data_IF_653308791731
#
_entry.id   IF_653308791731
#
_cell.length_a   1.000
_cell.length_b   1.000
_cell.length_c   1.000
_cell.angle_alpha   90.00
_cell.angle_beta   90.00
_cell.angle_gamma   90.00
#
_symmetry.space_group_name_H-M   'P 1'
#
loop_
_entity.id
_entity.type
_entity.pdbx_description
1 polymer ?
#
# COMPACT_ATOMS: atom_id res chain seq x y z
N UNK A 1 0.11 2.14 3.13
CA UNK A 1 -1.54 1.91 3.59
C UNK A 1 -2.36 1.08 2.74
N UNK A 2 -2.10 -0.28 2.90
CA UNK A 2 -2.80 -1.50 2.57
C UNK A 2 -4.26 -1.73 2.65
N UNK A 3 -4.75 -0.12 1.81
CA UNK A 3 -6.49 -0.20 1.92
C UNK A 3 -6.86 -1.16 0.61
N UNK A 4 -6.82 -2.68 0.82
CA UNK A 4 -7.38 -3.10 -0.18
C UNK A 4 -9.40 -2.89 0.15
N UNK A 5 -9.64 -2.18 -1.04
CA UNK A 5 -11.23 -2.04 -1.05
C UNK A 5 -11.63 -3.52 -0.88
N UNK A 6 -11.59 -3.97 0.06
CA UNK A 6 -12.46 -5.38 -0.07
C UNK A 6 -13.93 -5.30 -0.13
N UNK A 7 -14.82 -5.46 -1.31
CA UNK A 7 -16.50 -5.30 -1.04
C UNK A 7 -16.40 -6.72 -0.45
N UNK A 8 -16.99 -6.39 1.12
CA UNK A 8 -17.42 -7.97 1.92
C UNK A 8 -17.82 -6.50 3.04
N UNK A 9 -19.31 -6.73 2.89
CA UNK A 9 -20.22 -7.01 4.01
C UNK A 9 -19.79 -7.46 4.71
N UNK A 10 -19.41 -7.85 6.27
CA UNK A 10 -19.27 -8.76 7.41
C UNK A 10 -18.64 -7.98 8.58
N UNK A 11 -19.43 -7.56 9.36
CA UNK A 11 -18.42 -7.63 11.07
C UNK A 11 -18.01 -8.91 11.44
N UNK A 12 -16.41 -8.32 11.79
CA UNK A 12 -15.93 -9.55 12.73
C UNK A 12 -14.85 -8.68 12.84
N UNK A 13 -14.03 -8.17 14.05
CA UNK A 13 -12.96 -7.71 14.30
C UNK A 13 -12.57 -7.39 15.29
N UNK A 14 -12.22 -8.44 16.84
CA UNK A 14 -12.31 -8.23 18.19
C UNK A 14 -11.20 -9.28 18.26
N UNK A 15 -10.13 -7.98 18.73
CA UNK A 15 -8.49 -8.77 19.63
C UNK A 15 -7.50 -8.27 18.87
N UNK A 16 -6.41 -7.43 20.05
CA UNK A 16 -5.16 -6.21 19.41
C UNK A 16 -4.16 -7.01 18.96
N UNK A 17 -4.09 -7.00 17.40
CA UNK A 17 -3.09 -7.51 16.68
C UNK A 17 -1.86 -6.53 17.07
N UNK A 18 -0.71 -7.36 16.66
CA UNK A 18 0.42 -6.67 17.43
C UNK A 18 1.26 -6.29 15.98
N UNK A 19 0.63 -6.11 14.30
CA UNK A 19 0.37 -5.44 13.72
C UNK A 19 0.22 -3.90 13.86
N UNK A 20 -0.46 -4.12 15.11
CA UNK A 20 -1.41 -2.44 14.94
C UNK A 20 -0.06 -1.08 14.85
N UNK A 21 1.02 -1.92 15.53
CA UNK A 21 2.28 -0.84 15.87
C UNK A 21 2.81 -0.37 14.51
N UNK A 22 2.74 -0.85 13.54
CA UNK A 22 3.18 -0.46 12.19
C UNK A 22 2.66 -0.10 11.02
N UNK A 23 1.40 -0.29 10.73
CA UNK A 23 0.42 0.01 10.46
C UNK A 23 -0.36 1.87 11.16
N UNK A 24 0.17 1.50 12.64
CA UNK A 24 -0.06 2.89 13.33
C UNK A 24 1.08 4.06 13.06
N UNK A 25 2.59 3.58 12.59
CA UNK A 25 3.16 4.83 12.60
C UNK A 25 2.85 5.38 10.97
N UNK A 26 2.03 5.19 10.27
CA UNK A 26 1.16 6.34 8.92
C UNK A 26 0.45 6.89 10.03
N UNK A 27 0.05 6.87 10.84
CA UNK A 27 -1.66 7.51 11.23
C UNK A 27 -0.65 8.11 12.45
N UNK A 28 0.53 8.05 12.94
CA UNK A 28 0.85 9.31 14.19
C UNK A 28 0.26 10.60 13.52
N UNK A 29 -0.93 11.12 14.19
CA UNK A 29 -1.69 12.61 14.15
C UNK A 29 -1.19 13.27 14.85
N UNK A 30 -0.38 14.90 14.95
CA UNK A 30 -0.15 15.68 15.34
C UNK A 30 -1.89 16.24 15.52
N UNK A 31 -2.44 16.68 16.40
CA UNK A 31 -3.03 17.33 16.70
C UNK A 31 -3.01 18.65 16.64
N UNK A 32 -4.18 19.60 15.90
CA UNK A 32 -3.63 20.86 15.52
C UNK A 32 -2.84 21.39 14.65
N UNK A 33 -3.00 20.94 13.36
CA UNK A 33 -2.19 21.77 12.27
C UNK A 33 -3.06 21.42 11.02
N UNK A 34 -3.00 22.56 10.22
CA UNK A 34 -3.68 22.62 8.67
C UNK A 34 -3.39 21.53 7.40
N UNK A 35 -4.60 21.44 7.17
CA UNK A 35 -4.36 20.15 6.46
C UNK A 35 -3.24 20.02 5.24
N UNK A 36 -3.37 21.44 4.69
CA UNK A 36 -2.40 21.60 3.23
C UNK A 36 -0.99 21.73 3.97
N UNK A 37 -0.63 22.03 5.04
CA UNK A 37 0.31 22.20 6.29
C UNK A 37 1.28 20.82 6.15
N UNK A 38 0.24 20.14 7.10
CA UNK A 38 0.53 18.62 7.33
C UNK A 38 0.89 17.75 5.86
N UNK A 39 0.29 18.07 4.92
CA UNK A 39 0.29 16.80 3.57
C UNK A 39 1.95 17.45 2.76
N UNK A 40 2.00 18.95 3.05
CA UNK A 40 3.52 19.85 2.59
C UNK A 40 4.61 18.68 3.08
N UNK A 41 4.60 18.78 4.57
CA UNK A 41 5.13 18.42 5.71
C UNK A 41 5.12 16.55 5.49
N UNK A 42 4.36 15.87 4.98
CA UNK A 42 4.52 14.06 4.76
C UNK A 42 4.92 13.89 3.76
N UNK A 43 5.00 15.00 2.43
CA UNK A 43 5.70 14.49 1.06
C UNK A 43 7.35 14.97 1.16
N UNK A 44 7.59 15.79 1.93
CA UNK A 44 8.81 16.46 2.19
C UNK A 44 9.52 15.16 2.78
N UNK A 45 8.87 14.63 4.28
CA UNK A 45 9.42 13.55 4.74
C UNK A 45 9.95 12.68 3.82
N UNK A 46 8.73 11.78 3.28
CA UNK A 46 9.29 10.81 2.04
C UNK A 46 10.24 11.18 1.34
N UNK A 47 10.12 12.39 1.01
CA UNK A 47 11.44 12.77 -0.36
C UNK A 47 12.76 12.78 0.77
N UNK A 48 12.79 12.95 1.49
CA UNK A 48 14.06 13.21 2.42
C UNK A 48 14.73 11.59 2.83
N UNK A 49 13.72 11.00 2.49
CA UNK A 49 13.84 9.15 3.26
C UNK A 49 13.90 7.97 2.39
N UNK A 50 13.88 8.44 1.21
CA UNK A 50 13.27 7.65 -0.06
C UNK A 50 13.91 7.79 -1.69
N UNK A 51 15.87 7.83 -1.08
CA UNK A 51 16.67 8.09 -2.10
C UNK A 51 17.01 7.01 -2.64
N UNK A 52 17.05 5.67 -1.89
CA UNK A 52 17.61 4.53 -2.81
C UNK A 52 16.36 3.16 -2.47
N UNK A 53 14.97 3.76 -2.49
CA UNK A 53 13.82 3.03 -2.48
C UNK A 53 13.86 1.60 -1.91
N UNK A 54 14.41 1.43 -0.84
CA UNK A 54 14.55 0.05 -0.51
C UNK A 54 13.61 0.06 0.45
N UNK A 55 13.65 -1.06 0.85
CA UNK A 55 12.40 -2.35 2.05
C UNK A 55 12.61 -0.93 3.61
N UNK A 56 13.93 -1.18 3.60
CA UNK A 56 14.42 0.03 5.34
C UNK A 56 14.05 1.00 5.20
N UNK A 57 14.14 1.96 3.93
CA UNK A 57 13.79 3.32 3.88
C UNK A 57 11.87 3.16 3.71
N UNK A 58 11.16 2.20 2.60
CA UNK A 58 10.12 1.73 3.01
C UNK A 58 9.63 2.27 4.12
N UNK A 59 10.29 1.45 5.26
CA UNK A 59 9.42 0.67 6.72
C UNK A 59 10.14 1.79 7.75
N UNK A 60 11.04 2.27 7.32
CA UNK A 60 11.66 3.27 8.29
C UNK A 60 12.31 2.57 9.42
N UNK A 61 13.09 1.47 9.17
CA UNK A 61 13.27 0.71 10.04
C UNK A 61 14.72 -0.55 9.12
N UNK A 62 16.12 -0.43 10.13
CA UNK A 62 17.05 -1.10 9.33
C UNK A 62 17.07 -2.71 9.72
N UNK A 63 16.34 -3.29 10.30
CA UNK A 63 15.36 -4.56 10.40
C UNK A 63 14.49 -4.69 9.45
N UNK A 64 13.82 -3.93 8.78
CA UNK A 64 12.76 -4.47 8.08
C UNK A 64 12.62 -5.52 7.30
N UNK A 65 14.10 -6.36 6.79
CA UNK A 65 14.17 -7.12 6.07
C UNK A 65 13.25 -8.44 6.54
N UNK A 66 14.11 -8.47 8.19
CA UNK A 66 13.81 -9.44 9.44
C UNK A 66 11.99 -9.59 9.25
N UNK A 67 11.42 -8.41 9.76
CA UNK A 67 10.29 -7.89 9.99
C UNK A 67 9.47 -8.61 9.02
N UNK A 68 9.91 -8.31 7.48
CA UNK A 68 9.16 -8.34 6.16
C UNK A 68 9.08 -10.12 6.22
N UNK A 69 10.03 -10.71 6.83
CA UNK A 69 9.95 -12.15 6.20
C UNK A 69 8.54 -12.56 7.54
N UNK A 70 8.24 -12.06 8.64
CA UNK A 70 6.94 -12.48 9.13
C UNK A 70 6.10 -11.76 9.02
N UNK A 71 5.91 -10.93 9.13
CA UNK A 71 4.56 -9.66 8.57
C UNK A 71 3.57 -10.23 7.41
N UNK A 72 4.83 -10.53 6.03
CA UNK A 72 4.40 -10.43 4.90
C UNK A 72 2.94 -11.65 4.63
N UNK A 73 3.89 -12.82 5.54
CA UNK A 73 3.00 -13.87 4.84
C UNK A 73 1.72 -14.00 6.29
N UNK A 74 1.63 -13.37 7.04
CA UNK A 74 0.42 -12.70 8.05
C UNK A 74 -0.68 -12.68 7.13
N UNK A 75 0.07 -11.03 6.80
CA UNK A 75 -1.05 -9.75 6.23
C UNK A 75 -1.32 -10.73 5.18
N UNK A 76 -0.70 -11.19 4.30
CA UNK A 76 -0.87 -12.08 3.12
C UNK A 76 -2.64 -13.46 3.24
N UNK A 77 -2.07 -13.58 4.68
CA UNK A 77 -3.17 -14.77 4.98
C UNK A 77 -4.68 -14.52 5.42
N UNK A 78 -4.73 -13.01 5.70
CA UNK A 78 -5.46 -12.52 6.16
C UNK A 78 -6.46 -12.03 4.97
N UNK A 79 -6.21 -11.76 4.04
CA UNK A 79 -6.53 -11.73 2.85
C UNK A 79 -7.72 -12.24 2.14
N UNK A 80 -8.53 -11.93 1.54
CA UNK A 80 -9.93 -13.05 1.22
C UNK A 80 -9.39 -13.75 -0.15
N UNK A 81 -9.78 -14.37 -0.64
CA UNK A 81 -9.32 -15.22 -2.17
C UNK A 81 -9.83 -14.14 -3.00
N UNK A 82 -8.43 -13.72 -3.87
CA UNK A 82 -8.94 -12.69 -5.07
C UNK A 82 -8.71 -13.16 -6.15
N UNK A 83 -8.98 -14.44 -6.75
CA UNK A 83 -9.25 -14.97 -7.40
C UNK A 83 -10.37 -14.23 -8.41
N UNK A 84 -10.02 -14.02 -9.97
CA UNK A 84 -10.77 -13.31 -10.67
C UNK A 84 -10.92 -11.89 -10.11
N UNK A 85 -10.46 -11.44 -8.97
CA UNK A 85 -10.31 -9.98 -8.85
C UNK A 85 -9.76 -8.91 -9.11
N UNK A 86 -10.34 -7.70 -9.28
CA UNK A 86 -9.53 -6.28 -9.70
C UNK A 86 -9.24 -5.87 -8.25
N UNK A 87 -7.93 -5.61 -7.84
CA UNK A 87 -7.24 -5.18 -6.98
C UNK A 87 -6.96 -3.61 -6.99
N UNK A 88 -6.88 -2.65 -6.02
CA UNK A 88 -6.53 -1.65 -5.86
C UNK A 88 -5.69 -1.47 -4.85
N UNK A 89 -4.13 -1.20 -4.44
CA UNK A 89 -3.34 -1.21 -4.05
C UNK A 89 -2.90 0.40 -3.07
N UNK A 90 -3.44 0.85 -2.50
CA UNK A 90 -2.60 2.33 -2.37
C UNK A 90 -2.01 2.65 -1.20
N UNK A 91 -0.94 3.30 -1.88
CA UNK A 91 0.77 3.40 -0.93
C UNK A 91 1.13 2.12 -1.27
N UNK A 92 0.93 1.53 -2.15
CA UNK A 92 1.99 0.51 -2.68
C UNK A 92 3.54 0.54 -2.43
N UNK A 93 4.15 1.75 -2.49
CA UNK A 93 5.76 1.74 -2.23
C UNK A 93 6.44 0.87 -3.09
N UNK A 94 7.29 0.42 -3.03
CA UNK A 94 8.24 -0.58 -4.11
C UNK A 94 7.52 -1.54 -4.42
N UNK A 95 6.27 -1.90 -4.02
CA UNK A 95 5.52 -3.22 -4.25
C UNK A 95 6.23 -4.08 -3.31
N UNK A 96 6.04 -4.25 -2.22
CA UNK A 96 6.63 -5.45 -1.10
C UNK A 96 5.34 -6.66 -1.56
N UNK A 97 3.77 -5.56 -1.07
CA UNK A 97 3.14 -6.59 -1.90
C UNK A 97 2.49 -6.76 -3.41
N UNK A 98 2.58 -5.75 -3.60
CA UNK A 98 2.07 -6.04 -5.36
C UNK A 98 2.63 -7.28 -6.16
N UNK A 99 3.90 -7.72 -6.00
CA UNK A 99 4.17 -8.91 -6.10
C UNK A 99 3.29 -10.30 -5.99
N UNK A 100 3.17 -10.25 -4.57
CA UNK A 100 2.56 -11.19 -4.29
C UNK A 100 0.76 -11.30 -4.69
N UNK A 101 0.09 -9.81 -4.46
CA UNK A 101 -0.97 -10.13 -5.31
C UNK A 101 -1.40 -10.14 -6.98
N UNK A 102 -0.16 -10.04 -7.58
CA UNK A 102 -0.29 -10.23 -9.12
C UNK A 102 -0.11 -11.57 -9.49
N UNK A 103 0.09 -12.53 -8.31
CA UNK A 103 -0.18 -13.79 -8.60
C UNK A 103 -1.00 -15.02 -8.46
N UNK A 104 -2.35 -13.72 -7.59
CA UNK A 104 -3.42 -14.50 -7.11
C UNK A 104 -4.87 -13.55 -7.63
N UNK A 105 -4.34 -12.14 -7.90
CA UNK A 105 -5.49 -11.16 -8.64
C UNK A 105 -5.30 -11.55 -10.41
N UNK A 106 -6.54 -10.76 -10.80
CA UNK A 106 -6.94 -10.89 -12.25
C UNK A 106 -6.19 -9.98 -12.50
N UNK A 107 -5.90 -8.48 -11.88
CA UNK A 107 -5.36 -7.52 -12.22
C UNK A 107 -4.83 -6.52 -10.82
N UNK A 108 -3.85 -5.99 -10.52
CA UNK A 108 -3.43 -4.86 -9.73
C UNK A 108 -2.83 -3.32 -10.05
N UNK A 109 -3.60 -2.45 -9.68
CA UNK A 109 -3.94 -1.62 -9.67
C UNK A 109 -2.67 -0.73 -8.24
N UNK A 110 -1.34 -0.50 -8.23
CA UNK A 110 -0.58 -0.45 -7.35
C UNK A 110 -0.63 1.19 -7.55
N UNK A 111 -0.89 2.11 -6.95
CA UNK A 111 -0.55 3.34 -6.40
C UNK A 111 0.16 3.68 -5.50
N UNK A 112 1.21 4.94 -5.78
CA UNK A 112 1.62 5.47 -4.85
C UNK A 112 1.95 7.40 -5.09
N UNK A 113 2.32 7.98 -4.49
CA UNK A 113 2.07 9.40 -4.27
C UNK A 113 3.81 9.53 -4.13
N UNK A 114 4.64 8.85 -4.03
CA UNK A 114 6.05 8.71 -4.12
C UNK A 114 6.37 7.98 -5.81
N UNK A 115 6.66 8.78 -6.58
CA UNK A 115 7.25 8.56 -7.96
C UNK A 115 8.20 7.18 -7.99
N UNK A 116 9.31 7.72 -7.29
CA UNK A 116 10.83 6.87 -7.03
C UNK A 116 10.26 5.13 -7.02
N UNK A 117 9.62 5.12 -5.72
CA UNK A 117 8.75 4.20 -5.61
C UNK A 117 8.08 3.28 -6.58
N UNK A 118 7.01 3.86 -7.14
CA UNK A 118 6.10 3.50 -8.51
C UNK A 118 7.28 2.93 -8.90
N UNK A 119 8.28 3.68 -9.57
CA UNK A 119 9.40 3.40 -10.58
C UNK A 119 9.72 1.81 -10.34
N UNK A 120 10.26 1.78 -9.15
CA UNK A 120 10.86 0.86 -8.99
C UNK A 120 9.53 -0.50 -8.68
N UNK A 121 8.62 -0.42 -8.07
CA UNK A 121 7.41 -1.46 -8.33
C UNK A 121 7.18 -1.07 -9.83
N UNK A 122 7.16 -0.42 -10.66
CA UNK A 122 7.07 -1.17 -12.10
C UNK A 122 8.58 -1.84 -12.59
N UNK A 123 9.14 -1.51 -12.13
CA UNK A 123 10.85 -2.15 -12.47
C UNK A 123 10.67 -3.84 -12.42
N UNK A 124 10.27 -3.95 -11.14
CA UNK A 124 10.39 -5.32 -10.51
C UNK A 124 8.94 -6.06 -10.61
N UNK A 125 8.12 -5.37 -10.94
CA UNK A 125 6.28 -6.25 -11.16
C UNK A 125 6.16 -5.96 -12.80
N UNK A 126 6.42 -4.98 -13.56
CA UNK A 126 6.16 -5.05 -14.58
C UNK A 126 5.95 -6.09 -15.94
N UNK A 127 6.71 -7.13 -15.05
CA UNK A 127 6.94 -8.43 -16.29
C UNK A 127 5.61 -9.26 -15.88
N UNK A 128 4.74 -9.36 -15.32
CA UNK A 128 3.49 -10.01 -15.01
C UNK A 128 2.39 -9.59 -15.74
N UNK A 129 2.63 -8.60 -16.27
CA UNK A 129 1.73 -8.40 -17.68
C UNK A 129 0.13 -8.00 -17.00
N UNK A 130 -0.56 -8.11 -15.82
CA UNK A 130 -1.90 -8.12 -15.31
C UNK A 130 -1.45 -6.36 -13.86
N UNK A 131 -0.79 -5.48 -14.32
CA UNK A 131 0.07 -4.80 -13.51
C UNK A 131 -0.56 -3.59 -13.79
N UNK A 132 -0.75 -2.59 -12.97
CA UNK A 132 -0.99 -0.49 -13.52
C UNK A 132 -0.11 -0.09 -12.95
N UNK A 133 0.61 0.63 -12.89
CA UNK A 133 1.47 1.31 -11.63
C UNK A 133 0.82 3.06 -11.88
N UNK A 134 0.41 3.48 -10.74
CA UNK A 134 -0.08 4.78 -10.69
C UNK A 134 0.72 5.68 -10.04
N UNK A 135 1.70 6.87 -10.40
CA UNK A 135 1.76 7.91 -9.37
C UNK A 135 0.81 8.78 -9.45
N UNK A 136 0.36 8.91 -7.83
CA UNK A 136 -1.16 9.93 -7.64
C UNK A 136 -0.99 9.64 -6.28
N UNK A 137 -1.42 10.99 -5.69
CA UNK A 137 -1.96 11.24 -4.06
C UNK A 137 -3.91 10.59 -3.89
N UNK A 138 -3.56 9.50 -3.38
CA UNK A 138 -4.77 8.84 -3.28
C UNK A 138 -5.83 9.42 -2.52
N UNK A 139 -5.42 10.86 -1.93
CA UNK A 139 -6.53 11.43 -1.01
C UNK A 139 -7.22 12.30 -2.27
N UNK A 140 -6.60 12.31 -3.16
CA UNK A 140 -7.27 12.97 -4.24
C UNK A 140 -7.66 12.53 -5.66
N UNK A 141 -7.45 11.02 -5.50
CA UNK A 141 -8.34 9.78 -6.55
C UNK A 141 -9.21 10.02 -6.47
N UNK A 142 -10.12 10.33 -7.56
CA UNK A 142 -11.60 9.98 -7.90
C UNK A 142 -11.73 8.76 -8.66
N UNK A 143 -12.21 7.42 -7.68
CA UNK A 143 -12.39 6.55 -8.48
C UNK A 143 -13.87 6.19 -8.90
N UNK A 144 -14.15 6.03 -10.35
CA UNK A 144 -15.83 5.67 -10.77
C UNK A 144 -16.58 4.57 -9.90
N UNK A 145 -17.41 5.42 -9.34
CA UNK A 145 -18.00 4.45 -8.60
C UNK A 145 -18.60 2.96 -9.29
N UNK A 146 -18.89 2.06 -9.02
CA UNK A 146 -18.53 0.55 -8.86
C UNK A 146 -19.89 0.91 -10.23
N UNK A 147 -19.40 0.61 -11.83
CA UNK A 147 -20.40 -0.41 -12.38
C UNK A 147 -20.72 -1.41 -11.66
N UNK A 148 -21.70 -1.72 -11.08
CA UNK A 148 -22.08 -3.48 -10.75
C UNK A 148 -22.32 -4.02 -11.97
N UNK A 149 -21.43 -4.83 -12.16
CA UNK A 149 -21.46 -5.87 -13.26
C UNK A 149 -22.45 -6.28 -13.67
N UNK A 150 -23.79 -5.85 -14.91
CA UNK A 150 -24.51 -6.49 -15.01
C UNK A 150 -24.41 -7.83 -15.73
#
# INVERSE_FOLDING_TARGET
MLLVSLNTNSNRFSEPFFVSKYILIFLIKPSNMDTKVKRSTMTEFWKEHSHQATVEEMMLDSHAQELTQQELPEILSLLPSLSGQRVLELGAGIGRYTSHLLTQASHVTAVDFMESFVEKNRQDNSHHGNASFLHADVTKLDFPKNRSAV
#
